data_IF_560397709556
#
_entry.id   IF_560397709556
#
_cell.length_a   1.000
_cell.length_b   1.000
_cell.length_c   1.000
_cell.angle_alpha   90.00
_cell.angle_beta   90.00
_cell.angle_gamma   90.00
#
_symmetry.space_group_name_H-M   'P 1'
#
loop_
_entity.id
_entity.type
_entity.pdbx_description
1 polymer ?
#
# COMPACT_ATOMS: atom_id res chain seq x y z
N UNK A 1 22.33 -53.47 74.29
CA UNK A 1 21.48 -53.51 72.94
C UNK A 1 20.10 -52.47 73.33
N UNK A 2 20.44 -50.98 73.01
CA UNK A 2 19.12 -50.40 73.14
C UNK A 2 17.73 -50.62 71.92
N UNK A 3 16.94 -50.90 72.23
CA UNK A 3 15.70 -50.93 70.97
C UNK A 3 15.62 -49.65 70.72
N UNK A 4 15.33 -49.50 68.90
CA UNK A 4 15.63 -48.48 68.68
C UNK A 4 13.57 -47.96 68.63
N UNK A 5 12.71 -46.80 68.57
CA UNK A 5 11.60 -46.43 68.72
C UNK A 5 11.44 -46.74 67.35
N UNK A 6 10.50 -47.62 67.47
CA UNK A 6 9.42 -48.09 66.46
C UNK A 6 8.93 -46.22 65.38
N UNK A 7 9.43 -46.07 64.27
CA UNK A 7 8.29 -45.07 64.00
C UNK A 7 7.37 -45.60 63.30
N UNK A 8 6.04 -44.11 63.97
CA UNK A 8 4.70 -44.08 63.67
C UNK A 8 4.41 -44.51 61.89
N UNK A 9 3.63 -45.21 61.78
CA UNK A 9 3.08 -45.26 60.49
C UNK A 9 2.43 -44.26 60.02
N UNK A 10 2.17 -43.79 58.59
CA UNK A 10 1.93 -42.65 58.16
C UNK A 10 0.19 -43.08 58.43
N UNK A 11 -0.30 -42.56 59.14
CA UNK A 11 -1.98 -42.65 59.02
C UNK A 11 -2.25 -42.61 57.34
N UNK A 12 -3.33 -43.16 56.70
CA UNK A 12 -3.73 -43.08 55.28
C UNK A 12 -4.88 -41.88 55.03
N UNK A 13 -4.26 -40.85 54.07
CA UNK A 13 -4.59 -39.71 53.97
C UNK A 13 -6.50 -39.80 53.89
N UNK A 14 -6.96 -38.93 53.80
CA UNK A 14 -8.61 -39.05 53.62
C UNK A 14 -8.83 -39.80 52.22
N UNK A 15 -9.41 -40.81 51.93
CA UNK A 15 -9.60 -41.40 50.88
C UNK A 15 -10.73 -40.37 50.01
N UNK A 16 -10.86 -40.52 48.45
CA UNK A 16 -11.27 -39.28 47.66
C UNK A 16 -12.76 -38.83 47.61
N UNK A 17 -13.48 -39.82 48.82
CA UNK A 17 -15.00 -39.70 48.91
C UNK A 17 -15.13 -38.98 50.07
N UNK A 18 -14.26 -38.59 51.21
CA UNK A 18 -14.66 -37.87 52.42
C UNK A 18 -13.99 -36.34 52.40
N UNK A 19 -13.45 -35.92 51.16
CA UNK A 19 -13.52 -34.69 50.83
C UNK A 19 -14.86 -33.76 50.34
N UNK A 20 -15.17 -32.95 51.05
CA UNK A 20 -16.38 -32.07 51.36
C UNK A 20 -16.42 -31.89 49.43
N UNK A 21 -18.25 -31.81 49.49
CA UNK A 21 -18.72 -31.93 48.68
C UNK A 21 -18.08 -30.00 47.62
N UNK A 22 -17.25 -29.83 46.35
CA UNK A 22 -16.83 -29.06 46.42
C UNK A 22 -15.23 -28.69 46.73
N UNK A 23 -14.40 -29.52 47.51
CA UNK A 23 -12.59 -29.80 47.43
C UNK A 23 -12.40 -30.66 46.55
N UNK A 24 -11.63 -30.12 45.27
CA UNK A 24 -10.72 -30.56 44.29
C UNK A 24 -10.76 -29.63 43.44
N UNK A 25 -9.77 -29.26 42.49
CA UNK A 25 -9.37 -28.81 41.63
C UNK A 25 -10.38 -28.22 40.63
N UNK A 26 -11.99 -28.19 40.87
CA UNK A 26 -12.80 -27.83 39.56
C UNK A 26 -12.62 -26.37 39.20
N UNK A 27 -11.41 -26.19 38.73
CA UNK A 27 -11.11 -25.14 37.82
C UNK A 27 -12.49 -24.83 37.16
N UNK A 28 -13.46 -23.62 37.55
CA UNK A 28 -14.62 -23.77 36.31
C UNK A 28 -14.05 -22.88 35.00
N UNK A 29 -13.97 -24.56 34.09
CA UNK A 29 -13.78 -24.31 32.75
C UNK A 29 -14.78 -23.18 32.43
N UNK A 30 -14.10 -22.23 31.42
CA UNK A 30 -15.29 -21.24 31.05
C UNK A 30 -15.45 -22.41 29.72
N UNK A 31 -16.57 -22.41 29.01
CA UNK A 31 -17.82 -22.43 28.04
C UNK A 31 -16.36 -22.37 26.76
N UNK A 32 -16.75 -23.16 26.13
CA UNK A 32 -15.90 -23.01 24.85
C UNK A 32 -15.98 -22.30 24.03
N UNK A 33 -17.36 -22.07 23.75
CA UNK A 33 -18.12 -20.47 22.88
C UNK A 33 -17.22 -19.66 23.39
N UNK A 34 -17.15 -19.20 24.70
CA UNK A 34 -16.69 -18.18 25.60
C UNK A 34 -14.65 -18.18 25.09
N UNK A 35 -14.49 -19.06 24.93
CA UNK A 35 -13.07 -18.96 24.94
C UNK A 35 -12.54 -18.81 23.19
N UNK A 36 -13.78 -19.14 22.36
CA UNK A 36 -13.48 -19.02 21.06
C UNK A 36 -13.97 -17.20 20.67
N UNK A 37 -14.98 -17.11 21.56
CA UNK A 37 -15.63 -15.91 20.85
C UNK A 37 -13.87 -14.57 21.34
N UNK A 38 -13.31 -14.67 22.78
CA UNK A 38 -12.34 -13.70 23.04
C UNK A 38 -11.00 -14.58 22.04
N UNK A 39 -10.69 -15.84 21.97
CA UNK A 39 -9.92 -15.88 20.54
C UNK A 39 -10.07 -15.09 18.72
N UNK A 40 -11.59 -15.16 18.61
CA UNK A 40 -11.80 -14.60 17.78
C UNK A 40 -11.67 -12.81 17.60
N UNK A 41 -12.19 -12.54 18.70
CA UNK A 41 -11.82 -11.24 18.64
C UNK A 41 -10.45 -10.29 19.05
N UNK A 42 -9.59 -11.31 19.83
CA UNK A 42 -8.13 -10.72 19.81
C UNK A 42 -7.39 -11.21 18.72
N UNK A 43 -7.95 -12.24 17.84
CA UNK A 43 -7.39 -12.66 15.93
C UNK A 43 -7.75 -11.10 15.48
N UNK A 44 -9.16 -10.88 15.65
CA UNK A 44 -9.67 -9.42 14.43
C UNK A 44 -8.86 -8.24 15.11
N UNK A 45 -8.53 -8.20 16.23
CA UNK A 45 -8.16 -6.90 16.82
C UNK A 45 -6.64 -6.89 16.39
N UNK A 46 -5.69 -8.15 16.69
CA UNK A 46 -4.47 -8.24 16.15
C UNK A 46 -4.04 -8.37 14.69
N UNK A 47 -5.18 -8.68 13.70
CA UNK A 47 -5.11 -8.89 12.56
C UNK A 47 -5.08 -7.54 12.14
N UNK A 48 -6.78 -6.75 12.28
CA UNK A 48 -6.67 -5.41 11.85
C UNK A 48 -5.38 -4.18 11.93
N UNK A 49 -4.99 -4.38 13.00
CA UNK A 49 -3.28 -3.71 13.58
C UNK A 49 -2.58 -4.23 12.85
N UNK A 50 -2.05 -5.55 12.63
CA UNK A 50 -1.28 -5.86 11.68
C UNK A 50 -1.79 -5.35 10.11
N UNK A 51 -2.86 -5.73 10.11
CA UNK A 51 -2.81 -5.36 8.15
C UNK A 51 -2.70 -3.53 8.50
N UNK A 52 -3.39 -2.74 9.31
CA UNK A 52 -3.11 -1.28 9.35
C UNK A 52 -2.05 -1.05 9.03
N UNK A 53 -0.55 -1.54 10.00
CA UNK A 53 0.13 -1.55 10.08
C UNK A 53 0.94 -1.85 8.77
N UNK A 54 1.21 -2.55 8.13
CA UNK A 54 1.48 -3.35 6.85
C UNK A 54 1.15 -2.24 5.89
N UNK A 55 -0.43 -1.95 5.91
CA UNK A 55 -0.37 -0.99 4.72
C UNK A 55 -0.11 0.75 4.99
N UNK A 56 0.56 1.15 6.51
CA UNK A 56 0.85 2.25 6.29
C UNK A 56 2.63 1.90 6.16
N UNK A 57 3.46 0.71 6.44
CA UNK A 57 4.59 0.10 6.17
C UNK A 57 5.12 0.46 4.76
N UNK A 58 4.18 -0.15 3.67
CA UNK A 58 3.75 -0.42 2.34
C UNK A 58 3.87 1.42 2.19
N UNK A 59 3.23 2.09 2.11
CA UNK A 59 2.82 3.55 1.75
C UNK A 59 3.68 4.22 1.99
N UNK A 60 4.50 3.72 2.98
CA UNK A 60 6.02 4.37 3.68
C UNK A 60 7.25 4.34 2.68
N UNK A 61 7.08 3.17 1.88
CA UNK A 61 7.50 2.77 0.86
C UNK A 61 8.75 2.08 1.43
N UNK A 62 8.54 0.73 1.70
CA UNK A 62 9.54 -0.07 2.50
C UNK A 62 10.92 0.09 1.94
N UNK A 63 11.96 -0.23 2.45
CA UNK A 63 13.64 -0.36 1.59
C UNK A 63 13.91 -1.22 0.51
N UNK A 64 13.43 -1.73 0.49
CA UNK A 64 13.63 -3.58 -0.40
C UNK A 64 12.64 -3.91 -0.76
N UNK A 65 12.56 -4.66 -1.64
CA UNK A 65 11.39 -5.66 -2.33
C UNK A 65 11.05 -7.19 -0.80
N UNK A 66 12.38 -7.61 -0.45
CA UNK A 66 12.36 -8.49 0.00
C UNK A 66 11.57 -7.99 1.27
N UNK A 67 11.93 -6.77 1.89
CA UNK A 67 10.49 -6.47 3.07
C UNK A 67 8.96 -6.28 2.37
N UNK A 68 8.87 -5.70 1.44
CA UNK A 68 7.25 -5.79 0.79
C UNK A 68 6.88 -7.28 0.56
N UNK A 69 7.47 -8.09 0.19
CA UNK A 69 7.08 -9.51 0.63
C UNK A 69 6.74 -10.15 1.36
N UNK A 70 7.64 -10.08 2.59
CA UNK A 70 7.16 -10.54 4.18
C UNK A 70 6.12 -9.46 4.58
N UNK A 71 5.96 -8.49 4.32
CA UNK A 71 4.94 -7.62 4.70
C UNK A 71 3.46 -7.91 3.99
N UNK A 72 3.94 -8.45 2.84
CA UNK A 72 2.42 -8.73 2.13
C UNK A 72 2.05 -10.84 2.74
N UNK A 73 2.98 -11.24 3.25
CA UNK A 73 2.71 -12.36 3.91
C UNK A 73 2.25 -12.09 5.10
N UNK A 74 2.73 -11.10 5.83
CA UNK A 74 2.28 -10.75 6.98
C UNK A 74 0.90 -10.49 7.19
N UNK A 75 0.64 -9.61 5.55
CA UNK A 75 -0.89 -9.07 6.09
C UNK A 75 -2.02 -10.20 5.52
N UNK A 76 -1.46 -11.26 4.58
CA UNK A 76 -2.40 -12.54 4.43
C UNK A 76 -2.41 -13.69 4.95
N UNK A 77 -1.31 -13.19 6.00
CA UNK A 77 -1.60 -14.46 7.41
C UNK A 77 -2.34 -14.31 8.02
N UNK A 78 -2.22 -12.62 8.54
CA UNK A 78 -3.18 -12.15 9.43
C UNK A 78 -4.30 -12.04 9.18
N UNK A 79 -5.09 -11.93 8.29
CA UNK A 79 -6.40 -12.34 7.93
C UNK A 79 -6.94 -13.77 7.90
N UNK A 80 -6.05 -14.72 7.11
CA UNK A 80 -6.61 -15.98 7.23
C UNK A 80 -6.35 -16.31 8.82
N UNK A 81 -5.57 -16.11 9.74
CA UNK A 81 -5.60 -16.20 11.01
C UNK A 81 -7.18 -15.62 11.78
N UNK A 82 -7.36 -14.88 11.32
CA UNK A 82 -8.58 -13.93 11.80
C UNK A 82 -9.72 -14.91 11.30
N UNK A 83 -10.07 -15.02 10.05
CA UNK A 83 -10.66 -15.88 9.21
C UNK A 83 -11.61 -17.23 9.96
N UNK A 84 -10.05 -17.85 10.04
CA UNK A 84 -10.22 -18.81 10.79
C UNK A 84 -10.61 -18.90 12.04
N UNK A 85 -10.55 -18.55 12.94
CA UNK A 85 -10.80 -18.00 14.02
C UNK A 85 -11.99 -17.59 13.96
N UNK A 86 -12.98 -17.22 13.05
CA UNK A 86 -14.16 -16.37 13.27
C UNK A 86 -14.59 -17.45 12.72
N UNK A 87 -14.42 -18.79 11.78
CA UNK A 87 -15.21 -19.96 11.47
C UNK A 87 -15.27 -21.16 12.74
N UNK A 88 -14.31 -21.04 13.38
CA UNK A 88 -14.09 -21.40 14.77
C UNK A 88 -15.59 -21.26 15.54
N UNK A 89 -15.40 -19.99 15.44
CA UNK A 89 -16.51 -19.26 16.78
C UNK A 89 -18.05 -19.52 16.05
N UNK A 90 -17.95 -19.20 14.62
CA UNK A 90 -19.42 -19.46 13.94
C UNK A 90 -19.78 -21.34 13.79
N UNK A 91 -18.71 -22.30 13.45
CA UNK A 91 -18.51 -23.48 13.86
C UNK A 91 -19.66 -23.93 15.35
N UNK A 92 -18.83 -23.56 16.89
CA UNK A 92 -18.80 -23.07 17.68
C UNK A 92 -20.65 -22.86 17.98
N UNK A 93 -20.96 -21.67 17.14
CA UNK A 93 -22.21 -21.13 18.11
C UNK A 93 -23.55 -21.80 16.89
N UNK A 94 -23.72 -22.00 15.97
CA UNK A 94 -24.31 -22.49 14.66
C UNK A 94 -24.32 -24.12 14.80
N UNK A 95 -23.31 -24.61 14.79
CA UNK A 95 -23.02 -26.04 13.89
C UNK A 95 -22.69 -26.62 15.79
N UNK A 96 -22.82 -26.19 16.66
CA UNK A 96 -21.96 -26.72 18.38
C UNK A 96 -20.75 -27.11 18.34
N UNK A 97 -20.02 -26.71 17.42
CA UNK A 97 -18.20 -26.87 17.35
C UNK A 97 -18.54 -28.40 16.62
N UNK A 98 -19.00 -28.47 15.75
CA UNK A 98 -18.82 -29.74 14.66
C UNK A 98 -17.49 -30.51 14.07
N UNK A 99 -17.49 -29.09 13.56
CA UNK A 99 -15.95 -29.23 12.63
C UNK A 99 -14.58 -29.97 14.32
N UNK A 100 -14.89 -28.87 15.09
CA UNK A 100 -13.60 -28.88 16.02
C UNK A 100 -13.87 -30.08 16.92
N UNK A 101 -14.45 -30.85 17.02
CA UNK A 101 -15.19 -32.29 17.97
C UNK A 101 -14.51 -32.89 17.32
N UNK A 102 -14.78 -33.33 15.61
CA UNK A 102 -14.73 -34.12 14.63
C UNK A 102 -13.18 -34.19 13.82
N UNK A 103 -12.67 -33.44 13.64
CA UNK A 103 -11.44 -33.15 13.24
C UNK A 103 -10.29 -32.66 13.72
N UNK A 104 -10.59 -31.57 14.59
CA UNK A 104 -9.32 -31.45 15.85
C UNK A 104 -9.06 -31.96 17.03
N UNK A 105 -10.33 -32.82 17.53
CA UNK A 105 -10.31 -33.54 19.03
C UNK A 105 -10.18 -34.86 18.34
N UNK A 106 -10.41 -35.60 17.35
CA UNK A 106 -10.60 -36.83 16.92
C UNK A 106 -11.58 -37.38 17.65
N UNK A 107 -12.87 -36.84 18.01
CA UNK A 107 -13.79 -37.45 18.80
C UNK A 107 -14.59 -38.17 17.55
N UNK A 108 -14.46 -40.15 17.44
CA UNK A 108 -14.90 -40.41 16.60
C UNK A 108 -16.46 -40.58 17.39
N UNK A 109 -17.21 -40.87 16.69
CA UNK A 109 -18.82 -41.27 16.96
C UNK A 109 -19.10 -42.05 18.05
N UNK A 110 -18.32 -43.02 18.22
CA UNK A 110 -18.00 -43.63 19.85
C UNK A 110 -18.35 -43.43 21.04
N UNK A 111 -17.46 -42.28 21.40
CA UNK A 111 -17.48 -41.61 22.46
C UNK A 111 -18.73 -40.74 22.83
N UNK A 112 -19.80 -40.16 21.78
CA UNK A 112 -21.06 -39.97 22.36
C UNK A 112 -21.90 -40.76 22.14
N UNK A 113 -21.80 -42.04 21.88
CA UNK A 113 -22.79 -42.96 22.68
C UNK A 113 -22.40 -43.35 24.11
N UNK A 114 -22.28 -42.51 24.49
CA UNK A 114 -22.40 -42.24 26.08
C UNK A 114 -23.68 -41.18 27.14
N UNK A 115 -24.36 -41.28 26.30
CA UNK A 115 -25.49 -40.32 26.83
C UNK A 115 -25.54 -39.39 26.07
N UNK A 116 -25.25 -38.86 24.88
CA UNK A 116 -25.07 -37.47 24.41
C UNK A 116 -25.67 -37.78 23.38
N UNK A 117 -26.97 -37.75 22.69
CA UNK A 117 -27.65 -38.21 21.25
C UNK A 117 -27.68 -36.79 20.79
N UNK A 118 -27.71 -35.66 20.99
CA UNK A 118 -27.66 -34.82 20.50
C UNK A 118 -26.16 -34.58 19.93
N UNK A 119 -25.17 -34.69 20.94
CA UNK A 119 -23.89 -34.75 20.69
C UNK A 119 -23.61 -35.56 19.28
N UNK A 120 -23.75 -36.54 19.02
CA UNK A 120 -24.00 -37.76 18.58
C UNK A 120 -24.32 -36.95 16.71
N UNK A 121 -25.72 -36.44 17.06
CA UNK A 121 -26.60 -36.03 15.87
C UNK A 121 -25.56 -34.83 15.22
N UNK A 122 -25.21 -34.33 16.07
CA UNK A 122 -24.57 -32.53 15.51
C UNK A 122 -23.30 -33.13 15.05
N UNK A 123 -22.39 -34.37 15.28
CA UNK A 123 -21.38 -34.62 14.54
C UNK A 123 -21.79 -35.56 13.06
N UNK A 124 -22.87 -36.03 13.30
CA UNK A 124 -23.30 -36.58 12.03
C UNK A 124 -24.10 -35.82 10.85
N UNK A 125 -24.39 -34.78 11.23
CA UNK A 125 -25.09 -33.92 10.25
C UNK A 125 -24.36 -33.05 10.14
N UNK A 126 -23.29 -33.20 8.43
CA UNK A 126 -22.92 -32.13 7.69
C UNK A 126 -21.78 -31.23 7.83
N UNK A 127 -20.98 -31.80 8.77
CA UNK A 127 -19.90 -30.91 9.33
C UNK A 127 -18.53 -31.00 8.30
N UNK A 128 -18.56 -31.68 7.73
CA UNK A 128 -17.36 -31.65 6.53
C UNK A 128 -17.71 -30.87 5.64
N UNK A 129 -18.68 -30.54 4.76
CA UNK A 129 -19.06 -29.26 4.15
C UNK A 129 -19.08 -28.09 4.88
N UNK A 130 -19.83 -27.63 6.31
CA UNK A 130 -19.99 -26.76 6.50
C UNK A 130 -19.41 -25.29 6.89
N UNK A 131 -17.89 -26.54 7.56
CA UNK A 131 -16.82 -25.31 7.92
C UNK A 131 -16.02 -24.90 6.86
N UNK A 132 -15.59 -25.62 5.82
CA UNK A 132 -15.54 -25.12 4.65
C UNK A 132 -15.98 -23.59 4.08
N UNK A 133 -17.23 -23.55 3.97
CA UNK A 133 -18.38 -22.66 3.50
C UNK A 133 -18.11 -21.73 4.59
N UNK A 134 -18.13 -22.05 5.77
CA UNK A 134 -17.86 -20.92 7.10
C UNK A 134 -16.62 -20.58 6.89
N UNK A 135 -15.79 -20.93 6.46
CA UNK A 135 -14.46 -20.34 6.28
C UNK A 135 -14.56 -19.58 5.19
N UNK A 136 -14.63 -19.35 3.84
CA UNK A 136 -14.90 -18.81 2.65
C UNK A 136 -15.44 -17.68 3.44
N UNK A 137 -17.06 -17.74 3.95
CA UNK A 137 -18.13 -16.59 4.24
C UNK A 137 -17.11 -15.29 5.03
N UNK A 138 -16.77 -16.21 5.96
CA UNK A 138 -15.63 -15.56 7.77
C UNK A 138 -14.43 -14.73 6.48
N UNK A 139 -13.85 -15.38 6.18
CA UNK A 139 -12.62 -15.08 4.43
C UNK A 139 -13.03 -14.18 4.33
N UNK A 140 -14.49 -13.74 3.31
CA UNK A 140 -15.00 -12.58 2.83
C UNK A 140 -15.35 -11.83 3.38
N UNK A 141 -15.83 -11.60 4.23
CA UNK A 141 -16.60 -10.49 5.55
C UNK A 141 -15.43 -10.03 6.21
N UNK A 142 -14.08 -10.97 6.61
CA UNK A 142 -12.66 -10.05 7.12
C UNK A 142 -12.26 -9.74 6.26
N UNK A 143 -12.06 -9.84 4.82
CA UNK A 143 -11.20 -9.25 3.59
C UNK A 143 -11.93 -7.76 3.32
N UNK A 144 -13.33 -8.06 3.50
CA UNK A 144 -14.02 -7.09 3.53
C UNK A 144 -13.54 -5.47 4.26
N UNK A 145 -14.05 -6.54 5.89
CA UNK A 145 -13.62 -5.20 6.92
C UNK A 145 -12.13 -4.60 7.01
N UNK A 146 -10.87 -5.69 6.50
CA UNK A 146 -9.62 -5.52 6.86
C UNK A 146 -9.23 -4.22 5.64
N UNK A 147 -9.72 -4.72 4.68
CA UNK A 147 -10.04 -3.21 3.48
C UNK A 147 -10.42 -2.15 3.54
N UNK A 148 -11.78 -2.28 4.20
CA UNK A 148 -12.16 -1.15 4.63
C UNK A 148 -12.03 -0.24 5.67
N UNK A 149 -11.33 -0.59 6.46
CA UNK A 149 -10.13 -0.33 7.45
C UNK A 149 -8.87 0.61 7.77
N UNK A 150 -8.44 -0.06 6.36
CA UNK A 150 -6.91 0.02 6.03
C UNK A 150 -7.25 0.98 4.45
N UNK A 151 -8.37 1.41 4.56
CA UNK A 151 -8.72 3.03 3.33
C UNK A 151 -8.30 1.94 1.73
N UNK A 152 -8.90 1.09 1.76
CA UNK A 152 -9.36 0.28 0.55
C UNK A 152 -7.81 0.05 0.04
N UNK A 153 -6.74 -0.88 0.99
CA UNK A 153 -5.24 -0.85 0.87
C UNK A 153 -5.21 -2.13 -0.45
N UNK A 154 -5.99 -2.68 -0.81
CA UNK A 154 -6.09 -3.49 -2.08
C UNK A 154 -6.00 -3.07 -3.37
N UNK A 155 -6.90 -1.89 -3.21
CA UNK A 155 -7.41 -0.99 -4.13
C UNK A 155 -6.40 0.05 -4.71
N UNK A 156 -5.93 0.73 -3.64
CA UNK A 156 -4.74 1.02 -3.83
C UNK A 156 -3.55 0.72 -4.27
N UNK A 157 -3.57 -0.30 -4.09
CA UNK A 157 -2.01 -1.24 -4.49
C UNK A 157 -2.40 -1.81 -5.49
N UNK A 158 -3.34 -1.89 -6.03
CA UNK A 158 -3.38 -2.19 -7.73
C UNK A 158 -3.21 -1.29 -8.76
N UNK A 159 -3.77 -0.05 -7.89
CA UNK A 159 -3.77 1.45 -9.12
C UNK A 159 -2.92 2.59 -8.83
N UNK A 160 -2.02 2.08 -7.61
CA UNK A 160 -1.13 3.52 -7.35
C UNK A 160 0.39 2.69 -7.01
N UNK A 161 -0.30 1.68 -5.80
CA UNK A 161 0.66 1.07 -4.88
C UNK A 161 1.89 0.49 -5.66
N UNK A 162 1.62 -0.24 -5.99
CA UNK A 162 2.80 -1.25 -7.37
C UNK A 162 3.74 -0.58 -8.10
N UNK A 163 3.57 0.76 -8.14
CA UNK A 163 4.23 1.52 -9.12
C UNK A 163 4.84 2.49 -8.26
N UNK A 164 4.40 2.98 -6.91
CA UNK A 164 5.28 3.20 -6.04
C UNK A 164 6.64 2.62 -5.69
N UNK A 165 6.36 1.30 -5.04
CA UNK A 165 6.51 0.31 -4.45
C UNK A 165 8.20 -0.33 -5.54
N UNK A 166 7.55 0.07 -7.10
CA UNK A 166 9.28 -0.26 -8.23
C UNK A 166 9.83 1.07 -8.37
N UNK A 167 9.35 1.90 -7.26
CA UNK A 167 10.38 3.39 -7.62
C UNK A 167 11.64 3.12 -6.11
N UNK A 168 11.76 1.91 -5.30
CA UNK A 168 12.70 1.76 -4.53
C UNK A 168 14.07 1.38 -5.15
N UNK A 169 14.63 1.27 -4.05
CA UNK A 169 16.22 1.21 -4.09
C UNK A 169 16.95 2.08 -4.94
N UNK A 170 18.61 2.34 -4.44
CA UNK A 170 19.37 2.83 -5.31
C UNK A 170 20.35 2.42 -6.09
N UNK A 171 19.89 1.21 -6.51
CA UNK A 171 20.67 0.18 -7.58
C UNK A 171 20.69 0.73 -8.83
N UNK A 172 21.58 1.44 -9.85
CA UNK A 172 21.56 1.63 -10.93
C UNK A 172 21.06 0.49 -12.52
N UNK A 173 20.56 -0.55 -11.85
CA UNK A 173 20.15 -1.47 -12.31
C UNK A 173 18.82 -1.72 -12.57
N UNK A 174 18.03 -0.90 -11.17
CA UNK A 174 16.72 -1.32 -11.44
C UNK A 174 16.28 0.19 -11.71
N UNK A 175 17.08 1.37 -12.27
CA UNK A 175 16.87 2.45 -12.79
C UNK A 175 15.73 2.36 -13.76
N UNK A 176 15.52 1.68 -14.95
CA UNK A 176 14.71 1.64 -16.15
C UNK A 176 13.35 1.42 -15.42
N UNK A 177 13.35 0.58 -14.58
CA UNK A 177 11.86 0.32 -13.80
C UNK A 177 11.44 1.80 -13.00
N UNK A 178 12.37 1.86 -12.51
CA UNK A 178 11.65 3.23 -11.84
C UNK A 178 11.43 4.29 -12.60
N UNK A 179 11.74 4.57 -13.78
CA UNK A 179 12.06 5.31 -14.96
C UNK A 179 10.40 4.87 -15.97
N UNK A 180 9.93 3.68 -15.95
CA UNK A 180 8.70 3.15 -16.10
C UNK A 180 7.34 3.27 -15.27
N UNK A 181 7.87 3.46 -13.96
CA UNK A 181 6.80 3.17 -12.79
C UNK A 181 6.56 5.09 -12.48
N UNK A 182 7.48 5.90 -13.29
CA UNK A 182 7.14 7.41 -13.25
C UNK A 182 6.14 7.34 -14.46
N UNK A 183 6.47 6.59 -15.33
CA UNK A 183 5.51 6.95 -16.63
C UNK A 183 4.47 6.58 -16.21
N UNK A 184 3.88 5.05 -15.38
CA UNK A 184 2.86 4.69 -15.10
C UNK A 184 2.03 5.95 -14.50
N UNK A 185 2.92 6.15 -13.36
CA UNK A 185 2.10 7.02 -12.16
C UNK A 185 1.92 8.44 -12.64
N UNK A 186 2.59 8.98 -14.08
CA UNK A 186 2.22 10.71 -15.03
C UNK A 186 0.87 10.84 -15.31
N UNK A 187 0.39 9.34 -15.54
CA UNK A 187 -1.16 9.25 -16.03
C UNK A 187 -1.98 8.73 -15.45
N UNK A 188 -2.13 8.95 -13.78
CA UNK A 188 -2.93 8.70 -12.80
C UNK A 188 -3.25 10.21 -11.94
N UNK A 189 -4.18 10.10 -10.99
CA UNK A 189 -4.61 11.44 -10.54
C UNK A 189 -5.14 11.21 -9.09
N UNK A 190 -4.51 9.92 -8.74
CA UNK A 190 -4.65 10.03 -7.23
C UNK A 190 -3.78 10.35 -5.93
N UNK A 191 -4.11 11.51 -5.23
CA UNK A 191 -3.65 12.30 -4.54
C UNK A 191 -1.76 11.93 -4.07
N UNK A 192 -2.08 10.61 -3.55
CA UNK A 192 -0.44 10.14 -3.01
C UNK A 192 0.33 10.35 -4.45
N UNK A 193 0.55 10.39 -5.70
CA UNK A 193 1.33 10.35 -6.41
C UNK A 193 1.82 11.48 -6.70
N UNK A 194 1.43 12.53 -6.32
CA UNK A 194 2.08 14.31 -6.27
C UNK A 194 3.40 14.04 -5.11
N UNK A 195 2.92 13.69 -3.89
CA UNK A 195 4.33 13.19 -2.77
C UNK A 195 5.26 12.66 -3.08
N UNK A 196 4.69 11.39 -4.34
CA UNK A 196 5.96 10.49 -4.33
C UNK A 196 6.89 10.80 -5.45
N UNK A 197 6.29 11.49 -6.45
CA UNK A 197 7.11 11.97 -8.07
C UNK A 197 7.89 13.38 -7.23
N UNK A 198 7.20 14.26 -5.96
CA UNK A 198 8.32 14.96 -5.32
C UNK A 198 9.65 14.44 -5.01
N UNK A 199 9.13 13.65 -4.12
CA UNK A 199 10.47 12.77 -3.71
C UNK A 199 11.70 12.39 -4.35
N UNK A 200 11.17 11.55 -5.99
CA UNK A 200 11.78 11.25 -7.02
C UNK A 200 12.38 12.51 -7.40
N UNK A 201 12.00 13.91 -7.82
CA UNK A 201 12.64 14.70 -8.30
C UNK A 201 13.72 15.28 -7.38
N UNK A 202 14.32 14.93 -6.20
CA UNK A 202 14.82 15.24 -5.55
C UNK A 202 16.55 14.25 -5.51
N UNK A 203 15.97 13.21 -6.54
CA UNK A 203 16.64 11.82 -6.41
C UNK A 203 18.12 11.91 -6.87
N UNK A 204 18.46 12.84 -7.69
CA UNK A 204 19.36 12.96 -8.69
C UNK A 204 19.24 12.16 -10.30
N UNK A 205 20.23 12.21 -10.97
CA UNK A 205 20.19 11.25 -12.55
C UNK A 205 19.27 11.74 -13.58
N UNK A 206 18.63 10.34 -13.94
CA UNK A 206 17.70 10.35 -14.96
C UNK A 206 16.02 10.65 -14.26
N UNK A 207 15.79 9.61 -12.98
CA UNK A 207 14.84 9.30 -12.03
C UNK A 207 14.23 11.31 -12.10
N UNK A 208 15.27 11.89 -11.68
CA UNK A 208 14.97 13.45 -11.45
C UNK A 208 14.13 13.94 -12.39
N UNK A 209 14.78 14.05 -13.87
CA UNK A 209 14.50 14.57 -14.67
C UNK A 209 12.93 14.08 -15.65
N UNK A 210 12.81 12.55 -15.16
CA UNK A 210 11.63 12.01 -15.19
C UNK A 210 10.22 12.72 -14.12
N UNK A 211 11.03 12.46 -12.78
CA UNK A 211 9.79 13.15 -12.11
C UNK A 211 9.42 14.48 -12.15
N UNK A 212 10.35 15.29 -12.90
CA UNK A 212 10.05 16.36 -13.35
C UNK A 212 9.16 16.43 -14.62
N UNK A 213 9.27 15.89 -15.74
CA UNK A 213 8.44 15.60 -16.76
C UNK A 213 6.95 15.37 -16.43
N UNK A 214 6.99 13.84 -15.61
CA UNK A 214 5.38 13.71 -15.03
C UNK A 214 4.96 14.60 -14.16
N UNK A 215 5.34 15.36 -13.19
CA UNK A 215 4.91 16.31 -12.57
C UNK A 215 4.36 17.33 -13.57
N UNK A 216 4.31 17.96 -14.21
CA UNK A 216 4.28 18.45 -15.86
C UNK A 216 2.78 18.21 -16.11
N UNK A 217 2.59 16.77 -16.35
CA UNK A 217 1.35 16.44 -16.95
C UNK A 217 0.24 16.41 -15.92
N UNK A 218 0.14 16.98 -14.96
CA UNK A 218 -0.90 16.98 -13.99
C UNK A 218 -1.40 18.30 -14.55
N UNK A 219 -1.83 18.67 -15.27
CA UNK A 219 -2.26 20.11 -16.25
C UNK A 219 -4.00 20.00 -15.84
N UNK A 220 -4.74 19.02 -15.75
CA UNK A 220 -6.18 18.60 -15.31
C UNK A 220 -6.28 18.75 -13.87
N UNK A 221 -5.38 19.01 -13.37
CA UNK A 221 -5.20 19.60 -11.67
C UNK A 221 -6.08 20.64 -11.73
N UNK A 222 -6.75 20.71 -10.58
CA UNK A 222 -7.68 22.14 -10.49
C UNK A 222 -6.65 22.92 -10.01
N UNK A 223 -6.46 24.48 -9.97
CA UNK A 223 -5.60 25.28 -10.09
C UNK A 223 -5.27 25.46 -8.56
N UNK A 224 -5.99 24.84 -7.61
CA UNK A 224 -5.90 25.11 -5.83
C UNK A 224 -4.56 24.05 -5.66
N UNK A 225 -4.82 22.85 -6.41
CA UNK A 225 -4.12 21.51 -6.67
C UNK A 225 -2.74 21.32 -7.23
N UNK A 226 -2.59 22.61 -7.54
CA UNK A 226 -0.88 22.75 -8.87
C UNK A 226 0.29 23.35 -7.89
N UNK A 227 -0.17 23.73 -7.32
CA UNK A 227 0.78 24.56 -5.70
C UNK A 227 1.97 23.69 -5.56
N UNK A 228 1.39 22.36 -4.72
CA UNK A 228 2.47 21.51 -4.40
C UNK A 228 3.47 20.79 -5.65
N UNK A 229 3.21 21.18 -6.78
CA UNK A 229 4.14 20.70 -7.94
C UNK A 229 4.81 21.77 -8.34
N UNK A 230 4.49 23.17 -8.54
CA UNK A 230 4.53 24.50 -8.61
C UNK A 230 6.39 24.39 -7.70
N UNK A 231 6.01 24.47 -5.96
CA UNK A 231 6.95 24.89 -5.66
C UNK A 231 8.35 23.30 -5.15
N UNK A 232 8.26 22.45 -5.78
CA UNK A 232 9.32 21.53 -5.59
C UNK A 232 10.35 21.84 -7.37
N UNK A 233 9.24 22.06 -8.40
CA UNK A 233 9.60 22.31 -9.85
C UNK A 233 10.85 23.54 -9.97
N UNK A 234 10.26 24.45 -8.90
CA UNK A 234 10.42 25.75 -9.17
C UNK A 234 12.30 25.48 -7.75
N UNK A 235 12.20 24.56 -6.57
CA UNK A 235 13.84 24.36 -6.25
C UNK A 235 14.90 23.96 -7.57
N UNK A 236 13.93 23.14 -8.47
CA UNK A 236 15.39 22.38 -9.43
C UNK A 236 15.66 23.32 -10.50
N UNK A 237 15.42 24.29 -10.65
CA UNK A 237 15.52 25.41 -11.53
C UNK A 237 17.14 25.65 -11.85
N UNK A 238 17.85 25.92 -10.35
CA UNK A 238 19.28 26.16 -10.06
C UNK A 238 19.43 24.81 -10.11
N UNK A 239 19.53 23.34 -10.50
CA UNK A 239 20.07 22.86 -10.22
C UNK A 239 21.23 22.39 -11.37
N UNK A 240 22.66 21.79 -10.97
CA UNK A 240 23.71 21.42 -11.68
C UNK A 240 23.25 20.94 -12.88
N UNK A 241 22.25 19.92 -13.45
CA UNK A 241 21.99 19.35 -14.17
C UNK A 241 21.02 20.12 -15.09
N UNK A 242 21.92 20.43 -16.74
CA UNK A 242 21.08 21.67 -17.48
C UNK A 242 19.82 21.01 -17.78
N UNK A 243 19.83 19.23 -17.94
CA UNK A 243 18.51 18.42 -18.61
C UNK A 243 17.31 18.91 -17.65
N UNK A 244 17.60 18.52 -16.30
CA UNK A 244 16.48 18.68 -15.26
C UNK A 244 16.05 19.96 -14.75
N UNK A 245 16.70 21.00 -15.20
CA UNK A 245 16.45 22.09 -15.70
C UNK A 245 15.51 22.73 -16.58
N UNK A 246 15.87 22.37 -17.54
CA UNK A 246 15.03 22.18 -18.70
C UNK A 246 14.17 21.66 -18.83
N UNK A 247 13.86 20.70 -18.13
CA UNK A 247 12.89 19.81 -17.76
C UNK A 247 11.89 20.61 -17.04
N UNK A 248 11.87 20.89 -15.64
CA UNK A 248 11.27 21.77 -15.09
C UNK A 248 11.02 23.36 -15.89
N UNK A 249 11.63 23.48 -16.31
CA UNK A 249 11.36 24.95 -17.23
C UNK A 249 9.78 24.77 -18.24
N UNK A 250 10.09 23.50 -18.95
CA UNK A 250 8.43 22.48 -19.58
C UNK A 250 7.41 22.67 -18.94
N UNK A 251 7.58 21.67 -17.57
CA UNK A 251 6.96 21.38 -16.30
C UNK A 251 6.09 21.90 -16.15
N UNK A 252 6.71 23.67 -15.89
CA UNK A 252 5.82 24.67 -14.91
C UNK A 252 5.54 25.48 -15.84
N UNK A 253 6.04 25.50 -17.38
CA UNK A 253 5.17 26.01 -18.27
C UNK A 253 3.90 25.48 -18.75
N UNK A 254 3.48 23.94 -19.03
CA UNK A 254 2.70 22.99 -18.63
C UNK A 254 1.51 23.20 -17.83
N UNK A 255 2.20 23.51 -16.92
CA UNK A 255 1.20 23.81 -15.40
C UNK A 255 0.89 25.30 -15.38
N UNK A 256 0.88 26.59 -16.80
CA UNK A 256 0.66 27.69 -17.02
C UNK A 256 1.59 28.35 -15.35
N UNK A 257 2.50 27.99 -15.37
CA UNK A 257 3.06 28.88 -14.28
C UNK A 257 4.16 30.14 -15.01
N UNK A 258 3.13 31.58 -15.36
CA UNK A 258 3.94 32.22 -15.87
C UNK A 258 5.14 33.15 -15.20
N UNK A 259 5.44 32.53 -14.02
CA UNK A 259 6.92 33.50 -13.59
C UNK A 259 7.75 32.67 -14.28
N UNK A 260 8.33 31.57 -15.30
CA UNK A 260 8.97 31.11 -15.74
C UNK A 260 9.46 31.71 -16.73
N UNK A 261 8.89 32.48 -17.21
CA UNK A 261 9.13 33.32 -18.64
C UNK A 261 10.24 33.98 -18.65
N UNK A 262 11.46 34.24 -17.73
CA UNK A 262 12.42 34.52 -18.08
C UNK A 262 13.64 33.41 -17.99
N UNK A 263 13.30 32.38 -16.81
CA UNK A 263 14.18 31.46 -17.30
C UNK A 263 13.52 30.28 -18.90
N UNK A 264 12.99 30.13 -19.12
CA UNK A 264 11.85 29.90 -20.47
C UNK A 264 13.09 30.49 -21.69
N UNK A 265 13.05 32.16 -21.52
CA UNK A 265 13.50 32.76 -22.59
C UNK A 265 14.95 32.70 -22.85
N UNK A 266 15.83 32.47 -21.72
CA UNK A 266 16.99 32.79 -21.60
C UNK A 266 17.60 31.03 -22.07
N UNK A 267 16.95 29.75 -21.62
CA UNK A 267 17.29 28.20 -22.49
C UNK A 267 16.90 28.65 -23.87
N UNK A 268 15.73 29.16 -24.70
CA UNK A 268 15.56 29.08 -26.10
C UNK A 268 16.97 29.91 -26.59
N UNK A 269 17.19 31.45 -25.89
CA UNK A 269 18.33 32.20 -26.36
C UNK A 269 19.42 31.67 -26.95
N UNK A 270 19.66 30.89 -25.11
CA UNK A 270 20.87 29.74 -25.76
C UNK A 270 20.79 28.71 -26.82
N UNK A 271 19.89 28.26 -26.83
CA UNK A 271 20.11 27.03 -28.25
C UNK A 271 20.00 27.83 -29.47
N UNK A 272 19.08 29.09 -29.50
CA UNK A 272 18.93 29.87 -31.05
C UNK A 272 20.75 30.32 -30.70
N UNK A 273 21.39 30.74 -30.15
CA UNK A 273 22.48 31.46 -30.23
C UNK A 273 23.95 30.35 -29.98
N UNK A 274 23.39 29.08 -30.12
CA UNK A 274 24.43 28.01 -30.33
C UNK A 274 24.23 26.92 -31.29
N UNK A 275 23.52 27.58 -32.14
CA UNK A 275 23.32 27.44 -33.91
C UNK A 275 22.18 26.65 -34.04
N UNK A 276 20.94 27.31 -33.64
CA UNK A 276 19.72 27.06 -33.82
C UNK A 276 19.08 25.99 -33.65
N UNK A 277 19.46 24.68 -33.40
CA UNK A 277 19.01 23.36 -32.75
C UNK A 277 18.32 23.63 -31.33
N UNK A 278 17.17 24.07 -31.78
CA UNK A 278 16.15 24.93 -30.40
C UNK A 278 15.58 23.26 -29.84
N UNK A 279 15.07 23.11 -28.55
CA UNK A 279 14.67 21.90 -27.81
C UNK A 279 12.90 22.61 -28.46
N UNK A 280 12.29 21.65 -29.05
CA UNK A 280 10.82 21.67 -29.22
C UNK A 280 10.17 21.92 -28.14
N UNK A 281 10.40 21.25 -27.31
CA UNK A 281 9.63 21.50 -25.93
C UNK A 281 9.41 22.38 -25.41
N UNK A 282 10.58 23.37 -25.78
CA UNK A 282 10.64 25.13 -25.15
C UNK A 282 9.84 26.00 -26.06
N UNK A 283 9.99 25.44 -27.08
CA UNK A 283 8.94 26.51 -28.28
C UNK A 283 7.36 26.00 -27.74
N UNK A 284 6.88 24.60 -27.31
CA UNK A 284 6.04 24.25 -26.80
C UNK A 284 5.41 25.03 -25.22
N UNK A 285 6.24 24.95 -24.96
CA UNK A 285 6.64 25.72 -23.29
C UNK A 285 5.99 27.15 -23.66
N UNK A 286 6.74 27.98 -24.66
CA UNK A 286 6.17 29.02 -25.03
C UNK A 286 4.93 29.85 -25.15
N UNK A 287 4.18 28.85 -25.93
CA UNK A 287 2.60 28.34 -26.27
C UNK A 287 1.86 28.21 -25.41
N UNK A 288 2.51 27.84 -24.21
CA UNK A 288 1.77 27.21 -22.84
C UNK A 288 1.50 28.36 -22.19
N UNK A 289 2.54 29.28 -22.06
CA UNK A 289 2.48 30.43 -20.65
C UNK A 289 2.08 31.74 -21.70
N UNK A 290 1.82 31.67 -23.06
CA UNK A 290 1.41 32.60 -23.87
C UNK A 290 1.79 34.39 -23.57
N UNK A 291 3.26 34.59 -23.21
CA UNK A 291 3.96 35.65 -22.53
C UNK A 291 3.63 36.63 -23.77
N UNK A 292 3.46 37.59 -23.79
CA UNK A 292 3.77 38.85 -24.95
C UNK A 292 4.89 38.88 -25.32
N UNK A 293 5.92 39.58 -24.13
CA UNK A 293 7.12 39.63 -24.28
C UNK A 293 8.12 38.18 -24.71
N UNK A 294 7.68 37.01 -25.05
CA UNK A 294 8.72 36.25 -25.93
C UNK A 294 7.95 36.10 -27.56
N UNK A 295 7.20 36.74 -28.21
CA UNK A 295 6.91 37.31 -29.93
C UNK A 295 8.39 37.84 -30.17
N UNK A 296 8.57 38.53 -29.61
CA UNK A 296 9.85 38.99 -30.50
C UNK A 296 10.92 37.70 -30.70
N UNK A 297 10.91 36.70 -29.77
CA UNK A 297 12.04 35.78 -29.75
C UNK A 297 11.47 34.77 -30.54
N UNK A 298 9.97 34.50 -30.92
CA UNK A 298 9.41 33.61 -31.83
C UNK A 298 10.00 34.07 -33.13
N UNK A 299 9.45 35.03 -33.30
CA UNK A 299 9.73 35.73 -34.51
C UNK A 299 10.52 35.71 -35.19
N UNK A 300 11.92 35.91 -33.93
CA UNK A 300 13.32 35.90 -35.12
C UNK A 300 13.49 34.05 -35.43
N UNK A 301 12.63 33.46 -34.27
CA UNK A 301 12.84 31.87 -34.36
C UNK A 301 12.38 31.63 -35.45
N UNK A 302 11.09 32.09 -35.83
CA UNK A 302 10.55 32.06 -37.39
C UNK A 302 10.62 32.24 -38.70
N UNK A 303 11.67 33.20 -38.62
CA UNK A 303 12.17 34.00 -39.92
C UNK A 303 13.56 33.45 -40.08
N UNK A 304 13.85 32.20 -39.61
CA UNK A 304 14.94 31.45 -40.21
C UNK A 304 16.11 31.18 -39.91
N UNK A 305 16.64 31.85 -38.22
CA UNK A 305 17.35 30.87 -37.21
C UNK A 305 16.85 29.94 -36.79
N UNK A 306 16.24 29.61 -36.65
CA UNK A 306 16.09 27.77 -36.85
C UNK A 306 15.67 26.80 -37.52
N UNK A 307 15.75 25.21 -38.03
CA UNK A 307 14.97 24.16 -38.47
C UNK A 307 13.77 24.25 -38.88
N UNK A 308 13.21 23.98 -39.92
CA UNK A 308 11.99 23.73 -40.58
C UNK A 308 10.95 23.57 -39.20
N UNK A 309 11.58 22.35 -38.46
CA UNK A 309 10.38 22.17 -37.61
C UNK A 309 10.41 23.22 -36.40
N UNK A 310 11.33 24.06 -36.03
CA UNK A 310 11.51 24.72 -35.06
C UNK A 310 10.67 26.14 -35.47
N UNK A 311 10.88 26.20 -36.44
CA UNK A 311 9.81 27.67 -37.35
C UNK A 311 8.45 27.25 -37.55
N UNK A 312 7.96 25.95 -37.62
CA UNK A 312 6.64 25.54 -36.98
C UNK A 312 6.06 25.36 -35.93
N UNK A 313 7.24 25.24 -34.60
CA UNK A 313 6.48 25.34 -33.72
C UNK A 313 6.32 26.73 -33.28
N UNK A 314 7.02 27.38 -33.54
CA UNK A 314 7.47 29.26 -33.72
C UNK A 314 5.94 29.65 -34.11
N UNK A 315 5.82 29.23 -35.13
CA UNK A 315 4.11 29.42 -35.78
C UNK A 315 3.30 29.17 -34.95
N UNK A 316 3.35 27.43 -34.61
CA UNK A 316 1.93 27.77 -33.48
C UNK A 316 1.99 28.49 -32.24
N UNK A 317 3.45 28.46 -31.45
CA UNK A 317 3.21 28.85 -29.96
C UNK A 317 3.35 30.57 -30.30
N UNK A 318 3.27 31.41 -31.68
CA UNK A 318 2.93 32.28 -32.05
C UNK A 318 1.52 32.91 -32.09
N UNK A 319 0.98 31.56 -32.61
CA UNK A 319 -1.03 31.88 -32.79
C UNK A 319 -1.74 31.45 -31.17
N UNK A 320 -0.99 30.90 -30.41
CA UNK A 320 -1.41 30.88 -28.72
C UNK A 320 -1.59 32.61 -28.49
N UNK A 321 -0.87 33.21 -29.09
CA UNK A 321 -1.20 34.53 -28.02
C UNK A 321 -1.90 35.64 -28.92
N UNK A 322 -2.50 34.91 -29.99
CA UNK A 322 -3.85 35.74 -30.67
C UNK A 322 -5.05 35.66 -30.17
#
# INVERSE_FOLDING_TARGET
>A
MSKAPEKPRPTPGPRPKDLPKGFGPRRKRLPPAFKLSLFALVANIGGIVTATWVAMSIRAVPASEGEETLLFVAYYTAMVVAAVADALLLDEVIFKGGFRRAALQGADGSEAQKGDIEGAAASMQRSNMSFPVLLLLAGGVTYYAFNLVNHNFNSYYRRVGKYVSALRGDDPTTEPRRLSAIADLSIRREPEIVPTLTRQLHRGGEVSIWAAWALGRFTDVQAKRRRPMIEPLLEVLDADDPRLRREAIVALSRLQYLAVEDNLRAELRLDLDAGGDIDMRLLYAAGYIQRMSLVPLLEEILRGKGSIENQRAAAWALFQHI
#
